data_IF_173236525228
#
_entry.id   IF_173236525228
#
_cell.length_a   1.000
_cell.length_b   1.000
_cell.length_c   1.000
_cell.angle_alpha   90.00
_cell.angle_beta   90.00
_cell.angle_gamma   90.00
#
_symmetry.space_group_name_H-M   'P 1'
#
loop_
_entity.id
_entity.type
_entity.pdbx_description
1 polymer ?
#
# COMPACT_ATOMS: atom_id res chain seq x y z
N UNK A 1 -11.75 23.41 -2.63
CA UNK A 1 -10.96 23.89 -2.78
C UNK A 1 -10.08 22.10 -2.77
N UNK A 2 -9.68 21.69 -4.17
CA UNK A 2 -9.10 20.74 -4.32
C UNK A 2 -7.44 20.66 -4.54
N UNK A 3 -6.67 20.85 -3.59
CA UNK A 3 -5.17 20.60 -3.65
C UNK A 3 -4.68 19.36 -3.55
N UNK A 4 -3.71 19.53 -4.42
CA UNK A 4 -3.02 17.81 -5.12
C UNK A 4 -1.63 18.35 -5.11
N UNK A 5 -0.97 18.02 -3.80
CA UNK A 5 0.51 17.29 -3.98
C UNK A 5 1.48 16.33 -4.48
N UNK A 6 1.93 16.46 -5.77
CA UNK A 6 2.93 15.33 -6.51
C UNK A 6 3.65 14.95 -5.89
N UNK A 7 4.68 13.76 -5.63
CA UNK A 7 5.64 13.63 -5.48
C UNK A 7 6.13 12.23 -6.22
N UNK A 8 7.56 11.89 -5.94
CA UNK A 8 7.96 10.67 -7.12
C UNK A 8 6.84 9.06 -6.64
N UNK A 9 6.81 9.27 -5.62
CA UNK A 9 6.18 8.16 -4.58
C UNK A 9 4.23 7.82 -4.85
N UNK A 10 4.06 9.12 -4.55
CA UNK A 10 2.86 9.10 -4.44
C UNK A 10 2.10 10.62 -4.83
N UNK A 11 0.85 10.59 -5.25
CA UNK A 11 0.15 11.91 -5.14
C UNK A 11 -1.16 12.09 -4.32
N UNK A 12 -0.94 13.31 -3.40
CA UNK A 12 -1.87 13.50 -2.37
C UNK A 12 -2.94 14.74 -2.69
N UNK A 13 -3.96 14.31 -2.44
CA UNK A 13 -5.30 15.22 -3.01
C UNK A 13 -5.83 15.62 -1.76
N UNK A 14 -5.94 16.39 -1.51
CA UNK A 14 -6.86 17.38 -0.33
C UNK A 14 -8.41 17.38 -0.97
N UNK A 15 -9.57 16.85 -0.62
CA UNK A 15 -10.74 16.91 -1.02
C UNK A 15 -11.64 17.83 0.35
N UNK A 16 -11.35 19.02 0.41
CA UNK A 16 -12.12 19.65 1.24
C UNK A 16 -13.64 19.35 1.57
N UNK A 17 -14.31 19.39 0.51
CA UNK A 17 -15.80 19.37 0.55
C UNK A 17 -16.15 17.77 1.26
N UNK A 18 -15.21 16.77 0.85
CA UNK A 18 -15.19 15.00 1.56
C UNK A 18 -14.31 15.21 3.07
N UNK A 19 -13.98 16.09 3.49
CA UNK A 19 -12.98 16.45 4.41
C UNK A 19 -11.69 14.31 4.11
N UNK A 20 -11.68 14.64 2.91
CA UNK A 20 -10.81 13.99 2.20
C UNK A 20 -9.16 13.72 2.35
N UNK A 21 -8.57 12.90 2.13
CA UNK A 21 -6.99 12.82 1.99
C UNK A 21 -7.13 11.46 1.23
N UNK A 22 -6.85 11.55 -0.44
CA UNK A 22 -6.61 10.77 -1.29
C UNK A 22 -5.07 10.47 -0.86
N UNK A 23 -4.41 9.33 -1.06
CA UNK A 23 -3.33 8.67 -1.63
C UNK A 23 -3.09 8.25 -2.79
N UNK A 24 -3.08 8.65 -4.07
CA UNK A 24 -2.50 7.50 -4.88
C UNK A 24 -1.38 7.31 -5.15
N UNK A 25 -1.10 6.30 -5.65
CA UNK A 25 0.03 5.44 -6.07
C UNK A 25 -0.07 4.81 -7.63
N UNK A 26 0.51 4.96 -8.75
CA UNK A 26 0.85 5.01 -9.96
C UNK A 26 1.55 4.00 -10.42
N UNK A 27 0.73 2.67 -10.43
CA UNK A 27 1.61 1.74 -10.50
C UNK A 27 1.61 1.17 -12.10
N UNK A 28 2.88 1.03 -12.85
CA UNK A 28 3.36 0.23 -14.10
C UNK A 28 3.79 -1.48 -14.09
N UNK A 29 2.53 -2.26 -14.56
CA UNK A 29 2.98 -3.80 -14.43
C UNK A 29 3.64 -3.94 -15.47
N UNK A 30 5.05 -4.79 -14.72
CA UNK A 30 5.29 -5.76 -15.70
C UNK A 30 4.72 -7.02 -15.72
N UNK A 31 4.24 -8.10 -16.46
CA UNK A 31 3.75 -8.80 -16.02
C UNK A 31 4.18 -10.60 -16.65
N UNK A 32 5.01 -11.09 -15.74
CA UNK A 32 6.04 -12.46 -15.36
C UNK A 32 4.77 -13.61 -15.87
N UNK A 33 5.44 -14.72 -16.35
CA UNK A 33 4.73 -16.31 -16.11
C UNK A 33 5.41 -17.08 -15.53
N UNK A 34 5.43 -18.01 -15.12
CA UNK A 34 6.13 -19.48 -14.81
C UNK A 34 5.28 -20.19 -14.81
N UNK A 35 3.75 -20.11 -14.85
CA UNK A 35 2.70 -20.82 -15.46
C UNK A 35 2.55 -20.91 -16.32
N UNK A 36 0.83 -20.70 -16.72
CA UNK A 36 -0.01 -19.97 -18.10
C UNK A 36 -0.01 -18.56 -18.33
N UNK A 37 0.26 -18.30 -19.56
CA UNK A 37 0.02 -16.82 -20.19
C UNK A 37 -0.90 -16.15 -19.35
N UNK A 38 -0.40 -14.65 -18.69
CA UNK A 38 -1.49 -13.51 -18.61
C UNK A 38 -2.50 -13.29 -19.51
N UNK A 39 -3.55 -13.94 -19.56
CA UNK A 39 -5.09 -12.52 -20.39
C UNK A 39 -5.33 -11.61 -19.72
N UNK A 40 -5.69 -10.94 -20.32
CA UNK A 40 -6.42 -9.20 -20.16
C UNK A 40 -7.08 -8.94 -18.88
N UNK A 41 -8.04 -10.17 -19.08
CA UNK A 41 -8.90 -9.94 -17.93
C UNK A 41 -8.42 -10.46 -16.35
N UNK A 42 -7.51 -11.62 -16.29
CA UNK A 42 -6.65 -11.60 -15.02
C UNK A 42 -6.01 -10.76 -14.63
N UNK A 43 -5.14 -10.00 -15.63
CA UNK A 43 -4.39 -8.69 -15.13
C UNK A 43 -5.51 -7.35 -14.85
N UNK A 44 -6.69 -7.60 -15.06
CA UNK A 44 -7.56 -6.58 -14.71
C UNK A 44 -8.14 -6.60 -13.36
N UNK A 45 -8.05 -8.32 -13.10
CA UNK A 45 -8.96 -8.82 -11.90
C UNK A 45 -7.97 -8.64 -10.67
N UNK A 46 -6.28 -8.60 -11.03
CA UNK A 46 -5.69 -8.65 -10.02
C UNK A 46 -5.30 -7.09 -9.66
N UNK A 47 -4.97 -6.31 -10.65
CA UNK A 47 -5.28 -5.13 -10.24
C UNK A 47 -6.49 -4.57 -9.54
N UNK A 48 -7.70 -4.57 -9.96
CA UNK A 48 -8.92 -4.51 -9.29
C UNK A 48 -9.12 -5.28 -7.73
N UNK A 49 -8.53 -6.17 -7.58
CA UNK A 49 -8.51 -6.88 -6.35
C UNK A 49 -7.32 -6.15 -5.67
N UNK A 50 -6.66 -5.69 -6.14
CA UNK A 50 -5.55 -5.53 -4.91
C UNK A 50 -5.62 -3.96 -4.73
N UNK A 51 -5.77 -3.31 -5.26
CA UNK A 51 -7.05 -1.81 -5.28
C UNK A 51 -7.92 -1.94 -4.26
N UNK A 52 -9.02 -2.73 -4.15
CA UNK A 52 -10.06 -3.29 -3.06
C UNK A 52 -9.45 -3.57 -1.91
N UNK A 53 -8.26 -4.42 -2.04
CA UNK A 53 -7.95 -4.94 -0.94
C UNK A 53 -6.86 -3.72 -0.04
N UNK A 54 -6.29 -2.99 -0.52
CA UNK A 54 -5.61 -1.57 0.18
C UNK A 54 -6.33 -1.02 0.72
N UNK A 55 -7.65 -0.41 -0.40
CA UNK A 55 -8.68 0.63 0.30
C UNK A 55 -9.49 -0.05 1.63
N UNK A 56 -8.98 -1.37 1.31
CA UNK A 56 -10.69 -2.10 2.69
C UNK A 56 -9.66 -2.23 3.77
N UNK A 57 -8.07 -1.93 3.86
CA UNK A 57 -7.17 -2.32 4.91
C UNK A 57 -6.56 -1.18 5.14
N UNK A 58 -6.24 -0.25 4.68
CA UNK A 58 -5.86 1.10 4.74
C UNK A 58 -6.76 2.28 5.01
N UNK A 59 -7.83 1.94 4.08
CA UNK A 59 -8.59 2.91 3.68
C UNK A 59 -9.49 3.43 5.57
N UNK A 60 -9.65 4.62 5.64
CA UNK A 60 -10.11 4.71 6.85
C UNK A 60 -9.70 4.68 8.22
N UNK A 61 -8.56 4.10 8.07
CA UNK A 61 -7.08 3.61 9.29
C UNK A 61 -7.16 4.91 9.80
N UNK A 62 -6.52 5.82 9.13
CA UNK A 62 -5.92 6.62 9.12
C UNK A 62 -7.08 8.22 9.47
N UNK A 63 -7.20 9.20 10.51
CA UNK A 63 -8.23 10.28 10.78
C UNK A 63 -7.62 11.31 11.53
N UNK A 64 -6.99 12.26 10.17
CA UNK A 64 -6.30 13.68 10.00
C UNK A 64 -6.76 14.67 11.06
N UNK A 65 -6.16 15.30 12.15
CA UNK A 65 -7.23 16.71 12.77
C UNK A 65 -6.30 17.87 11.94
N UNK A 66 -6.39 18.28 11.38
CA UNK A 66 -6.14 19.52 11.29
C UNK A 66 -5.32 21.05 12.18
N UNK A 67 -4.13 21.43 11.68
CA UNK A 67 -3.36 22.37 13.52
C UNK A 67 -3.01 22.90 11.69
N UNK A 68 -2.67 24.75 12.69
CA UNK A 68 -2.24 25.69 12.30
C UNK A 68 -2.86 26.99 11.85
N UNK A 69 -2.36 28.08 11.39
CA UNK A 69 -2.69 28.96 11.53
C UNK A 69 -3.32 29.88 9.89
N UNK A 70 -2.62 28.58 8.74
CA UNK A 70 -3.50 29.35 7.50
C UNK A 70 -5.10 29.38 7.36
N UNK A 71 -5.23 29.60 6.46
CA UNK A 71 -6.82 29.80 6.22
C UNK A 71 -7.30 28.46 5.98
N UNK A 72 -6.94 27.47 5.58
CA UNK A 72 -7.13 26.21 5.74
C UNK A 72 -7.58 25.83 6.59
N UNK A 73 -6.30 25.98 7.62
CA UNK A 73 -6.50 25.30 8.92
C UNK A 73 -7.28 26.13 10.06
N UNK A 74 -7.92 27.03 10.06
CA UNK A 74 -8.85 27.81 10.61
C UNK A 74 -9.94 27.53 10.34
N UNK A 75 -10.79 27.33 8.87
CA UNK A 75 -11.64 26.65 8.29
C UNK A 75 -11.48 25.32 8.62
N UNK A 76 -10.60 24.51 9.18
CA UNK A 76 -11.10 23.18 9.01
C UNK A 76 -10.59 22.80 10.42
N UNK A 77 -10.46 24.19 11.59
CA UNK A 77 -10.01 23.65 13.16
C UNK A 77 -10.49 22.84 13.62
N UNK A 78 -12.13 22.13 13.32
CA UNK A 78 -12.70 21.04 14.33
C UNK A 78 -13.62 19.80 13.09
N UNK A 79 -12.72 20.11 11.83
CA UNK A 79 -12.67 18.58 10.62
C UNK A 79 -12.15 17.49 11.22
N UNK A 80 -12.20 16.72 11.02
CA UNK A 80 -11.53 15.62 10.59
C UNK A 80 -11.34 14.83 9.52
N UNK A 81 -9.96 14.38 8.77
CA UNK A 81 -9.70 14.05 7.68
C UNK A 81 -9.61 12.95 7.53
N UNK A 82 -10.39 12.36 7.17
CA UNK A 82 -9.94 10.62 6.44
C UNK A 82 -8.69 10.41 5.79
N UNK A 83 -8.06 9.53 5.98
CA UNK A 83 -7.11 9.30 4.56
C UNK A 83 -7.77 7.80 4.07
N UNK A 84 -7.63 8.08 2.47
CA UNK A 84 -8.21 6.53 1.81
C UNK A 84 -6.82 6.49 0.67
N UNK A 85 -6.62 5.22 0.23
CA UNK A 85 -5.33 5.10 -0.57
C UNK A 85 -6.38 4.18 -1.94
N UNK A 86 -5.46 4.45 -2.74
CA UNK A 86 -6.01 4.12 -4.25
C UNK A 86 -4.40 3.73 -5.10
N UNK A 87 -4.67 2.52 -6.21
CA UNK A 87 -3.60 2.39 -6.92
C UNK A 87 -4.08 2.70 -8.13
N UNK A 88 -3.65 3.07 -9.34
CA UNK A 88 -3.60 3.74 -10.45
C UNK A 88 -3.00 3.02 -11.72
N UNK A 89 -3.14 1.52 -12.25
CA UNK A 89 -2.44 1.33 -13.36
C UNK A 89 -2.05 2.56 -14.62
N UNK A 90 -0.81 2.26 -14.55
CA UNK A 90 -0.48 3.22 -15.63
C UNK A 90 0.20 2.96 -16.64
N UNK A 91 0.68 3.26 -18.10
CA UNK A 91 1.65 2.68 -18.51
C UNK A 91 3.07 3.56 -19.21
N UNK A 92 2.74 4.95 -18.43
CA UNK A 92 3.92 6.11 -18.60
C UNK A 92 3.78 6.54 -17.25
N UNK A 93 4.83 7.65 -16.64
CA UNK A 93 4.59 8.03 -15.89
C UNK A 93 4.18 7.27 -14.26
N UNK A 94 4.85 6.46 -13.77
CA UNK A 94 4.50 5.48 -12.88
C UNK A 94 5.57 6.23 -11.64
N UNK A 95 4.43 6.06 -10.68
CA UNK A 95 5.28 6.37 -9.05
C UNK A 95 5.82 5.00 -8.62
N UNK A 96 5.35 3.67 -9.19
CA UNK A 96 6.09 2.52 -8.31
C UNK A 96 6.03 1.72 -10.24
N UNK A 97 7.30 0.87 -10.34
CA UNK A 97 7.39 -0.38 -10.96
C UNK A 97 7.02 -1.77 -10.16
N UNK A 98 5.69 -2.58 -11.06
CA UNK A 98 5.43 -3.70 -10.25
C UNK A 98 5.23 -4.96 -11.36
N UNK A 99 6.31 -5.64 -10.98
CA UNK A 99 6.59 -6.84 -11.56
C UNK A 99 5.36 -8.17 -10.34
N UNK A 100 4.80 -8.67 -11.48
CA UNK A 100 3.84 -9.45 -10.66
C UNK A 100 4.22 -10.77 -11.63
N UNK A 101 4.49 -12.19 -10.87
CA UNK A 101 4.62 -13.40 -11.68
C UNK A 101 3.27 -14.26 -11.17
N UNK A 102 3.00 -14.64 -12.48
CA UNK A 102 1.90 -15.51 -12.31
C UNK A 102 2.32 -17.53 -12.17
N UNK A 103 2.14 -17.72 -10.99
CA UNK A 103 2.48 -18.32 -10.42
C UNK A 103 1.19 -20.27 -10.22
N UNK A 104 1.46 -21.08 -10.82
CA UNK A 104 0.39 -22.38 -10.06
C UNK A 104 -0.51 -21.95 -8.55
N UNK A 105 -1.80 -21.86 -9.01
CA UNK A 105 -2.33 -21.74 -7.94
C UNK A 105 -1.96 -22.24 -6.50
N UNK A 106 -1.67 -21.99 -4.87
CA UNK A 106 -1.29 -22.70 -4.55
C UNK A 106 0.47 -22.68 -3.80
N UNK A 107 1.25 -22.16 -5.28
CA UNK A 107 2.11 -21.82 -4.89
C UNK A 107 3.10 -20.37 -4.28
N UNK A 108 4.04 -20.50 -4.36
CA UNK A 108 4.42 -19.51 -3.67
C UNK A 108 6.06 -18.61 -4.10
N UNK A 109 5.82 -16.93 -4.08
CA UNK A 109 7.20 -16.19 -4.33
C UNK A 109 7.46 -15.59 -3.53
N UNK A 110 8.52 -15.17 -2.83
CA UNK A 110 8.58 -14.47 -1.98
C UNK A 110 8.39 -12.59 -2.67
N UNK A 111 7.30 -12.25 -2.59
CA UNK A 111 6.89 -10.87 -2.57
C UNK A 111 7.97 -9.56 -1.36
N UNK A 112 7.93 -8.75 -2.10
CA UNK A 112 9.48 -7.49 -1.95
C UNK A 112 9.09 -6.39 -2.02
N UNK A 113 9.31 -5.06 -1.54
CA UNK A 113 9.71 -4.05 -1.77
C UNK A 113 11.41 -3.07 -1.89
N UNK A 114 11.61 -2.62 -2.65
CA UNK A 114 13.04 -2.33 -2.91
C UNK A 114 12.46 -0.68 -2.99
N UNK A 115 12.43 0.32 -2.14
CA UNK A 115 12.02 1.42 -1.84
C UNK A 115 12.42 2.82 -2.28
N UNK A 116 13.53 2.40 -2.70
CA UNK A 116 14.60 3.30 -3.36
C UNK A 116 14.66 3.07 -4.59
N UNK A 117 14.61 2.23 -4.91
CA UNK A 117 14.20 1.89 -6.73
C UNK A 117 12.94 2.28 -6.99
N UNK A 118 11.61 2.13 -6.14
CA UNK A 118 10.43 2.39 -6.59
C UNK A 118 9.76 0.63 -6.93
N UNK A 119 10.41 -0.43 -6.73
CA UNK A 119 9.97 -1.59 -7.20
C UNK A 119 9.50 -2.30 -5.86
N UNK A 120 8.15 -3.15 -6.67
CA UNK A 120 7.18 -4.16 -5.88
C UNK A 120 7.57 -5.09 -6.55
N UNK A 121 7.47 -6.50 -6.17
CA UNK A 121 7.36 -7.75 -6.72
C UNK A 121 6.42 -8.26 -5.56
N UNK A 122 5.75 -9.00 -6.63
CA UNK A 122 4.49 -9.60 -6.00
C UNK A 122 3.93 -11.32 -6.90
N UNK A 123 3.08 -11.73 -6.51
CA UNK A 123 2.59 -12.47 -7.42
C UNK A 123 1.29 -13.08 -7.00
N UNK A 124 0.32 -14.02 -8.08
CA UNK A 124 -0.70 -14.36 -8.34
C UNK A 124 -1.80 -14.59 -6.94
N UNK A 125 -0.59 -15.31 -5.51
CA UNK A 125 -0.92 -15.94 -4.38
C UNK A 125 -1.04 -14.33 -3.51
N UNK A 126 -0.64 -12.99 -3.85
CA UNK A 126 -0.54 -12.08 -3.00
C UNK A 126 -2.14 -10.98 -2.54
N UNK A 127 -2.97 -11.40 -3.65
CA UNK A 127 -4.26 -11.51 -2.92
C UNK A 127 -5.19 -11.87 -1.86
N UNK A 128 -4.71 -12.54 -1.91
CA UNK A 128 -5.35 -13.86 -0.95
C UNK A 128 -4.54 -13.63 0.41
N UNK A 129 -5.57 -14.08 1.23
CA UNK A 129 -5.35 -13.63 2.28
C UNK A 129 -4.75 -14.74 3.21
N UNK A 130 -3.68 -14.85 3.85
CA UNK A 130 -2.31 -15.66 4.73
C UNK A 130 -2.60 -16.26 6.01
N UNK A 131 -2.86 -17.07 6.20
CA UNK A 131 -2.61 -17.17 7.94
C UNK A 131 -1.94 -17.20 8.49
N UNK A 132 -1.24 -16.20 9.24
CA UNK A 132 -0.06 -15.54 10.15
C UNK A 132 0.19 -16.03 11.43
N UNK A 133 -0.83 -16.82 12.24
CA UNK A 133 -0.68 -17.49 13.03
C UNK A 133 -1.81 -16.77 14.03
N UNK A 134 -1.49 -16.83 15.68
CA UNK A 134 -2.75 -16.79 16.73
C UNK A 134 -2.33 -15.30 17.34
N UNK A 135 -2.84 -14.49 17.22
CA UNK A 135 -2.48 -12.80 18.09
C UNK A 135 -3.73 -12.67 18.88
N UNK A 136 -3.50 -12.29 20.25
CA UNK A 136 -4.19 -11.81 20.78
C UNK A 136 -5.91 -12.03 20.92
N UNK A 137 -5.43 -13.87 20.82
CA UNK A 137 -6.55 -14.37 21.21
C UNK A 137 -7.70 -14.56 19.93
N UNK A 138 -7.15 -14.17 18.43
CA UNK A 138 -7.77 -14.64 17.10
C UNK A 138 -7.03 -14.60 16.13
N UNK A 139 -7.74 -15.35 15.27
CA UNK A 139 -6.83 -15.15 14.14
C UNK A 139 -5.98 -14.88 13.40
N UNK A 140 -4.99 -14.03 12.79
CA UNK A 140 -4.14 -13.38 12.31
C UNK A 140 -4.17 -13.37 10.73
N UNK A 141 -4.59 -13.05 9.87
CA UNK A 141 -4.51 -13.30 8.31
C UNK A 141 -3.96 -11.86 7.94
N UNK A 142 -3.03 -12.34 6.88
CA UNK A 142 -2.64 -10.82 6.11
C UNK A 142 -2.76 -11.37 4.52
N UNK A 143 -2.73 -9.83 4.06
CA UNK A 143 -2.99 -9.73 2.77
C UNK A 143 -1.60 -9.20 2.33
N UNK A 144 -0.79 -10.27 1.52
CA UNK A 144 0.96 -9.78 1.22
C UNK A 144 0.92 -8.82 0.85
N UNK A 145 -0.46 -8.25 -0.65
CA UNK A 145 -0.09 -7.21 -1.51
C UNK A 145 -0.20 -5.77 -0.90
N UNK A 146 -1.29 -5.79 0.41
CA UNK A 146 -1.33 -4.88 1.38
C UNK A 146 -0.93 -4.79 2.05
N UNK A 147 0.44 -5.67 2.88
CA UNK A 147 1.36 -5.63 3.80
C UNK A 147 2.55 -4.66 2.48
N UNK A 148 2.92 -5.26 1.59
CA UNK A 148 4.01 -4.53 0.83
C UNK A 148 3.21 -3.08 0.22
N UNK A 149 1.79 -2.98 0.10
CA UNK A 149 1.42 -1.26 -0.21
C UNK A 149 1.98 -0.94 1.32
N UNK A 150 2.19 -1.13 2.48
CA UNK A 150 2.23 -0.46 3.48
C UNK A 150 3.78 -0.21 3.56
N UNK A 151 4.88 -0.87 2.71
CA UNK A 151 6.45 -0.63 2.64
C UNK A 151 6.29 0.70 2.10
N UNK A 152 5.43 0.99 0.61
CA UNK A 152 5.91 1.85 0.24
C UNK A 152 5.10 3.10 -0.03
N UNK A 153 4.66 3.44 1.47
CA UNK A 153 3.73 4.50 2.15
C UNK A 153 4.79 4.81 3.41
N UNK A 154 5.01 3.76 3.76
CA UNK A 154 5.18 3.96 5.18
C UNK A 154 7.10 4.29 5.54
N UNK A 155 7.64 3.60 4.33
CA UNK A 155 9.34 4.30 4.37
C UNK A 155 9.71 5.60 4.41
N UNK A 156 10.39 6.11 5.68
CA UNK A 156 10.64 7.65 5.59
C UNK A 156 12.15 7.43 5.95
N UNK A 157 13.22 7.91 5.61
CA UNK A 157 14.55 7.51 5.60
C UNK A 157 15.14 8.25 7.32
N UNK A 158 14.12 8.99 7.66
CA UNK A 158 14.23 9.55 9.21
C UNK A 158 14.08 8.32 10.79
N UNK A 159 13.19 7.24 9.96
CA UNK A 159 12.61 6.11 10.59
C UNK A 159 13.20 5.38 10.56
N UNK A 160 14.51 4.27 11.07
CA UNK A 160 15.09 3.50 9.55
C UNK A 160 13.80 2.32 9.99
N UNK A 161 13.19 1.53 8.79
CA UNK A 161 12.59 0.85 8.44
C UNK A 161 13.71 0.21 7.36
N UNK A 162 14.78 -0.26 7.80
CA UNK A 162 15.02 -0.87 6.24
C UNK A 162 14.16 -2.52 6.14
N UNK A 163 13.89 -2.26 4.62
CA UNK A 163 13.55 -3.64 3.95
C UNK A 163 13.68 -4.89 4.76
N UNK A 164 12.41 -5.71 5.26
CA UNK A 164 11.85 -6.68 6.29
C UNK A 164 12.68 -7.58 6.13
N UNK A 165 13.65 -8.05 4.79
CA UNK A 165 14.71 -8.73 4.63
C UNK A 165 16.17 -8.60 4.73
N UNK A 166 16.72 -7.06 5.76
CA UNK A 166 18.20 -7.39 6.47
C UNK A 166 18.30 -7.93 7.45
N UNK A 167 19.56 -9.34 7.43
CA UNK A 167 19.14 -10.43 9.04
C UNK A 167 20.40 -9.92 9.31
N UNK A 168 20.59 -8.28 10.00
CA UNK A 168 21.57 -7.96 11.16
C UNK A 168 20.95 -7.37 12.08
N UNK A 169 21.17 -7.94 13.13
CA UNK A 169 20.84 -7.77 14.75
C UNK A 169 19.32 -7.56 15.32
N UNK A 170 19.34 -8.59 16.01
CA UNK A 170 18.54 -9.25 17.04
C UNK A 170 18.34 -7.36 17.86
N UNK A 171 17.61 -6.57 17.84
CA UNK A 171 17.24 -5.66 19.19
C UNK A 171 15.26 -6.06 18.81
N UNK A 172 15.16 -6.32 20.05
CA UNK A 172 14.16 -6.82 20.58
C UNK A 172 12.64 -5.81 20.09
N UNK A 173 12.27 -5.36 19.02
CA UNK A 173 10.77 -4.81 18.43
C UNK A 173 9.79 -5.84 18.52
N UNK A 174 9.24 -6.59 19.49
CA UNK A 174 8.23 -7.06 19.77
C UNK A 174 7.20 -5.83 19.72
N UNK A 175 6.02 -5.91 18.94
CA UNK A 175 4.87 -5.18 19.08
C UNK A 175 4.88 -3.70 19.12
N UNK A 176 4.72 -2.79 17.50
CA UNK A 176 4.41 -2.11 17.23
C UNK A 176 3.34 -1.68 16.07
N UNK A 177 3.81 -3.24 14.96
CA UNK A 177 2.39 -2.59 14.06
C UNK A 177 1.25 -2.84 14.68
N UNK A 178 0.52 -1.29 14.48
CA UNK A 178 -1.09 -1.27 14.30
C UNK A 178 -1.33 -2.13 12.82
N UNK A 179 -1.61 -3.21 13.96
CA UNK A 179 -2.13 -4.61 13.03
C UNK A 179 -3.67 -4.18 12.91
N UNK A 180 -4.72 -3.87 11.78
CA UNK A 180 -6.15 -3.84 12.42
C UNK A 180 -6.28 -4.83 12.61
N UNK A 181 -6.89 -4.70 13.76
CA UNK A 181 -8.15 -6.05 14.41
C UNK A 181 -9.32 -6.35 14.13
#
# INVERSE_FOLDING_TARGET
MNTIKRTEKMDIFIEEDRNTILVQEKWQYNWFTRATPWTIWEKRKFHQSADILISKIWGNYFKLKIKGLSNFAVKHKNSIFTVIFDIKWVLTNPHWTVNVIKIAPGGFETSYVIWGQRIISLDTEDIKSNYRGYFGLKDYYQFPIAHEFGHTVGNIPIIGHSDEYHNDNHINGASSWITPA
#
